data_IF_795247486960
#
_entry.id   IF_795247486960
#
_cell.length_a   1.000
_cell.length_b   1.000
_cell.length_c   1.000
_cell.angle_alpha   90.00
_cell.angle_beta   90.00
_cell.angle_gamma   90.00
#
_symmetry.space_group_name_H-M   'P 1'
#
loop_
_entity.id
_entity.type
_entity.pdbx_description
1 polymer ?
#
# COMPACT_ATOMS: atom_id res chain seq x y z
N UNK A 1 -14.14 6.73 20.77
CA UNK A 1 -13.87 6.71 19.11
C UNK A 1 -13.26 5.69 18.86
N UNK A 2 -13.34 4.96 18.00
CA UNK A 2 -11.53 3.63 17.96
C UNK A 2 -11.76 3.17 16.69
N UNK A 3 -13.01 2.50 16.20
CA UNK A 3 -12.98 1.08 15.38
C UNK A 3 -13.63 1.91 13.79
N UNK A 4 -14.59 2.92 13.65
CA UNK A 4 -15.44 3.17 12.63
C UNK A 4 -14.84 3.87 11.81
N UNK A 5 -13.46 4.89 12.41
CA UNK A 5 -12.97 5.77 11.65
C UNK A 5 -11.62 4.93 10.48
N UNK A 6 -11.16 3.88 11.92
CA UNK A 6 -10.07 3.56 10.57
C UNK A 6 -10.77 2.52 9.51
N UNK A 7 -12.00 1.86 9.96
CA UNK A 7 -12.59 1.23 8.44
C UNK A 7 -12.35 2.11 7.46
N UNK A 8 -13.37 3.51 7.42
CA UNK A 8 -13.65 4.39 6.80
C UNK A 8 -12.31 4.18 5.99
N UNK A 9 -10.94 4.87 6.92
CA UNK A 9 -10.22 5.39 6.34
C UNK A 9 -9.28 4.68 5.83
N UNK A 10 -9.32 3.22 5.83
CA UNK A 10 -8.98 2.09 4.85
C UNK A 10 -9.62 1.67 3.67
N UNK A 11 -11.00 2.13 3.36
CA UNK A 11 -11.76 2.27 2.91
C UNK A 11 -11.59 3.10 1.72
N UNK A 12 -11.29 4.20 2.19
CA UNK A 12 -10.99 5.31 1.10
C UNK A 12 -9.61 5.51 0.68
N UNK A 13 -8.41 4.87 1.55
CA UNK A 13 -7.08 4.62 0.76
C UNK A 13 -6.97 3.11 0.27
N UNK A 14 -8.34 2.30 0.14
CA UNK A 14 -7.75 1.26 -0.58
C UNK A 14 -8.68 1.76 -2.25
N UNK A 15 -9.79 2.68 -2.05
CA UNK A 15 -10.55 3.25 -3.15
C UNK A 15 -9.75 4.27 -3.94
N UNK A 16 -8.84 4.50 -3.34
CA UNK A 16 -7.11 5.61 -3.93
C UNK A 16 -6.76 4.62 -4.99
N UNK A 17 -5.99 3.57 -4.13
CA UNK A 17 -5.09 2.56 -4.95
C UNK A 17 -5.82 1.58 -5.89
N UNK A 18 -7.33 1.30 -5.62
CA UNK A 18 -8.16 0.65 -6.80
C UNK A 18 -8.87 1.44 -7.38
N UNK A 19 -8.51 1.78 -8.53
CA UNK A 19 -8.58 3.02 -10.07
C UNK A 19 -9.57 1.85 -10.69
N UNK A 20 -9.51 0.49 -10.58
CA UNK A 20 -10.66 0.36 -11.43
C UNK A 20 -12.43 -0.31 -10.79
N UNK A 21 -12.32 -0.30 -9.33
CA UNK A 21 -12.86 -0.83 -8.14
C UNK A 21 -13.12 -2.29 -8.69
N UNK A 22 -12.29 -3.16 -9.19
CA UNK A 22 -12.61 -4.51 -8.88
C UNK A 22 -12.42 -4.98 -7.18
N UNK A 23 -12.24 -4.72 -6.25
CA UNK A 23 -11.70 -4.86 -5.04
C UNK A 23 -10.43 -5.98 -4.90
N UNK A 24 -9.38 -4.95 -5.75
CA UNK A 24 -8.30 -6.10 -5.66
C UNK A 24 -7.24 -4.57 -6.15
N UNK A 25 -6.27 -4.24 -5.60
CA UNK A 25 -5.05 -3.60 -5.35
C UNK A 25 -4.08 -4.19 -6.94
N UNK A 26 -3.70 -4.19 -7.81
CA UNK A 26 -2.70 -4.77 -8.64
C UNK A 26 -1.18 -4.08 -9.23
N UNK A 27 -0.73 -5.16 -9.25
CA UNK A 27 0.85 -4.24 -9.34
C UNK A 27 0.83 -2.97 -9.93
N UNK A 28 0.49 -3.27 -10.84
CA UNK A 28 0.49 -1.78 -11.87
C UNK A 28 -0.37 -0.23 -11.03
N UNK A 29 -1.97 -0.67 -10.59
CA UNK A 29 -2.19 0.27 -9.43
C UNK A 29 -1.53 0.69 -8.69
N UNK A 30 -1.02 -0.39 -7.64
CA UNK A 30 -0.12 -0.01 -6.83
C UNK A 30 1.44 1.17 -7.70
N UNK A 31 1.08 0.84 -8.70
CA UNK A 31 2.72 1.36 -9.23
C UNK A 31 2.39 2.63 -9.21
N UNK A 32 0.51 2.63 -10.15
CA UNK A 32 0.22 4.01 -10.54
C UNK A 32 0.00 5.26 -9.41
N UNK A 33 -0.16 4.90 -8.34
CA UNK A 33 -0.68 5.45 -7.12
C UNK A 33 0.78 5.83 -6.32
N UNK A 34 1.85 4.83 -6.61
CA UNK A 34 3.29 5.65 -5.87
C UNK A 34 4.28 6.72 -6.57
N UNK A 35 3.88 6.54 -8.06
CA UNK A 35 4.30 7.36 -8.67
C UNK A 35 3.59 8.32 -8.75
N UNK A 36 2.13 8.56 -8.34
CA UNK A 36 1.37 9.99 -8.47
C UNK A 36 1.52 10.64 -6.85
N UNK A 37 1.87 9.88 -6.34
CA UNK A 37 2.81 10.38 -4.97
C UNK A 37 3.85 10.87 -5.15
N UNK A 38 4.65 10.99 -5.85
CA UNK A 38 6.00 11.49 -6.24
C UNK A 38 7.21 10.46 -5.90
N UNK A 39 7.29 9.17 -5.22
CA UNK A 39 8.02 7.90 -5.43
C UNK A 39 7.63 7.04 -6.97
N UNK A 40 8.56 8.34 -7.89
CA UNK A 40 9.04 8.23 -9.13
C UNK A 40 10.17 6.31 -9.12
N UNK A 41 10.54 6.14 -8.35
CA UNK A 41 11.75 4.91 -8.18
C UNK A 41 11.02 3.81 -7.82
N UNK A 42 9.59 3.40 -7.71
CA UNK A 42 9.20 1.73 -7.82
C UNK A 42 9.29 1.32 -8.74
N UNK A 43 10.26 0.69 -9.30
CA UNK A 43 10.23 -0.27 -10.66
C UNK A 43 9.44 -1.58 -10.41
N UNK A 44 8.56 -2.18 -11.28
CA UNK A 44 7.68 -3.26 -11.43
C UNK A 44 8.21 -4.21 -10.26
N UNK A 45 9.52 -4.36 -10.46
CA UNK A 45 10.02 -5.72 -9.76
C UNK A 45 9.45 -4.77 -8.34
N UNK A 46 10.05 -3.59 -8.00
CA UNK A 46 10.22 -3.38 -6.08
C UNK A 46 8.83 -3.45 -5.81
N UNK A 47 7.24 -2.84 -6.70
CA UNK A 47 6.37 -3.12 -6.39
C UNK A 47 5.51 -4.66 -6.19
N UNK A 48 6.34 -5.75 -7.32
CA UNK A 48 6.10 -6.95 -6.81
C UNK A 48 6.44 -7.90 -5.66
N UNK A 49 7.78 -6.75 -5.30
CA UNK A 49 8.60 -7.36 -4.08
C UNK A 49 7.15 -7.10 -3.00
N UNK A 50 7.16 -5.92 -2.78
CA UNK A 50 6.11 -5.24 -1.33
C UNK A 50 4.94 -6.04 -1.65
N UNK A 51 4.05 -6.31 -2.87
CA UNK A 51 2.61 -7.29 -2.80
C UNK A 51 3.26 -8.16 -2.39
N UNK A 52 4.44 -8.69 -2.88
CA UNK A 52 4.70 -10.84 -2.42
C UNK A 52 4.86 -10.62 -0.54
N UNK A 53 5.07 -9.90 -0.44
CA UNK A 53 5.19 -9.74 1.53
C UNK A 53 4.19 -9.66 2.10
N UNK A 54 3.14 -9.20 1.56
CA UNK A 54 1.57 -8.91 2.16
C UNK A 54 0.72 -9.79 1.55
N UNK A 55 0.80 -10.20 0.45
CA UNK A 55 0.07 -11.42 -0.29
C UNK A 55 0.35 -12.52 0.04
N UNK A 56 -0.77 -12.87 0.79
CA UNK A 56 -0.87 -14.45 1.22
C UNK A 56 -1.15 -15.37 0.29
N UNK A 57 -2.03 -15.16 -0.21
CA UNK A 57 -2.55 -16.33 -1.30
C UNK A 57 -1.84 -16.63 -2.93
N UNK A 58 -0.48 -15.42 -2.83
CA UNK A 58 0.43 -15.09 -3.87
C UNK A 58 -0.80 -15.12 -5.26
N UNK A 59 -1.68 -14.48 -5.49
CA UNK A 59 -2.23 -14.03 -6.70
C UNK A 59 -1.81 -12.90 -7.49
N UNK A 60 -0.95 -12.37 -6.86
CA UNK A 60 0.16 -11.43 -7.15
C UNK A 60 -0.98 -9.71 -7.46
N UNK A 61 -1.98 -10.09 -6.68
CA UNK A 61 -2.68 -8.59 -6.55
C UNK A 61 -2.53 -8.43 -4.54
N UNK A 62 -3.64 -7.18 -4.33
CA UNK A 62 -3.84 -7.15 -2.94
C UNK A 62 -5.33 -7.38 -2.41
N UNK A 63 -6.05 -7.86 -1.99
CA UNK A 63 -7.19 -7.81 -1.88
C UNK A 63 -7.16 -6.74 -0.32
N UNK A 64 -8.76 -7.06 -0.15
CA UNK A 64 -9.07 -5.84 0.82
C UNK A 64 -8.56 -6.06 2.33
N UNK A 65 -9.09 -7.47 2.38
CA UNK A 65 -8.24 -7.90 3.80
C UNK A 65 -6.55 -7.88 4.29
N UNK A 66 -5.85 -8.52 2.62
CA UNK A 66 -4.23 -8.32 2.85
C UNK A 66 -4.16 -6.51 3.43
N UNK A 67 -4.59 -6.05 2.21
CA UNK A 67 -4.22 -3.99 2.29
C UNK A 67 -4.74 -4.02 4.11
N UNK A 68 -6.20 -4.29 4.55
CA UNK A 68 -6.00 -4.46 5.94
C UNK A 68 -4.85 -4.40 6.96
N UNK A 69 -4.45 -5.92 6.14
CA UNK A 69 -3.54 -6.49 7.68
C UNK A 69 -2.14 -6.03 7.07
N UNK A 70 -1.39 -5.26 6.23
CA UNK A 70 -0.43 -4.36 5.75
C UNK A 70 -0.37 -3.01 6.89
N UNK A 71 -1.60 -2.27 6.75
CA UNK A 71 -1.84 -0.94 7.49
C UNK A 71 -1.62 -1.55 9.24
N UNK A 72 -2.30 -1.98 9.26
CA UNK A 72 -2.51 -2.78 10.61
C UNK A 72 -1.56 -3.42 11.04
N UNK A 73 -0.55 -4.17 10.31
CA UNK A 73 1.32 -4.25 10.74
C UNK A 73 1.81 -3.60 10.74
N UNK A 74 1.94 -2.66 9.63
CA UNK A 74 2.92 -2.04 9.22
C UNK A 74 2.62 -0.25 9.52
N UNK A 75 1.66 0.36 10.76
CA UNK A 75 1.89 1.60 11.35
C UNK A 75 1.29 2.26 10.18
N UNK A 76 0.78 1.98 9.07
CA UNK A 76 0.13 2.63 7.85
C UNK A 76 0.86 2.83 6.85
N UNK A 77 0.83 3.44 5.70
CA UNK A 77 1.01 3.34 4.47
C UNK A 77 2.89 4.38 4.59
N UNK A 78 2.59 5.13 5.56
CA UNK A 78 3.67 6.23 6.18
C UNK A 78 4.85 5.51 6.38
N UNK A 79 4.70 4.31 6.75
CA UNK A 79 5.97 3.24 6.81
C UNK A 79 7.01 2.39 5.65
N UNK A 80 5.81 2.46 4.70
CA UNK A 80 6.54 2.18 3.58
C UNK A 80 7.07 3.01 2.56
N UNK A 81 6.92 4.21 2.74
CA UNK A 81 7.54 5.86 2.19
C UNK A 81 8.50 5.75 2.80
N UNK A 82 8.86 6.17 4.41
CA UNK A 82 9.47 6.13 5.50
C UNK A 82 10.71 5.93 5.60
N UNK A 83 11.01 4.80 4.97
CA UNK A 83 11.96 4.26 5.09
C UNK A 83 13.75 4.87 4.50
N UNK A 84 13.50 6.03 4.38
CA UNK A 84 14.33 7.40 4.23
C UNK A 84 14.63 8.16 4.68
N UNK A 85 14.21 7.84 5.89
CA UNK A 85 14.79 9.32 6.90
C UNK A 85 15.85 9.23 7.90
N UNK A 86 17.00 9.11 7.63
CA UNK A 86 17.49 8.76 9.08
C UNK A 86 19.05 9.40 8.16
N UNK A 87 19.03 10.34 6.87
CA UNK A 87 20.27 11.06 6.89
C UNK A 87 19.85 12.63 7.69
N UNK A 88 19.59 13.15 8.67
CA UNK A 88 20.64 14.06 9.23
C UNK A 88 20.67 13.82 11.02
N UNK A 89 21.78 13.12 11.09
CA UNK A 89 22.46 13.52 12.38
C UNK A 89 23.40 14.46 11.85
N UNK A 90 22.98 15.81 12.36
CA UNK A 90 23.90 17.09 12.64
C UNK A 90 25.06 16.71 14.17
#
# INVERSE_FOLDING_TARGET
MGDKDEEEDMKEAFNVFDQNGDGYISVDELRFVLVSLGQQERTVDNCKRMITKVDVDVDGRVNFMEFMQMLKRGGGFSALVYRHSSTNQY
#
